data_IF_094393313048
#
_entry.id   IF_094393313048
#
_cell.length_a   1.000
_cell.length_b   1.000
_cell.length_c   1.000
_cell.angle_alpha   90.00
_cell.angle_beta   90.00
_cell.angle_gamma   90.00
#
_symmetry.space_group_name_H-M   'P 1'
#
loop_
_entity.id
_entity.type
_entity.pdbx_description
1 polymer ?
#
# COMPACT_ATOMS: atom_id res chain seq x y z
N UNK A 1 12.33 88.51 9.33
CA UNK A 1 13.38 88.12 7.81
C UNK A 1 12.22 87.00 7.25
N UNK A 2 11.73 86.97 6.57
CA UNK A 2 10.80 87.37 5.39
C UNK A 2 11.70 86.77 4.82
N UNK A 3 11.77 85.69 3.38
CA UNK A 3 10.62 86.11 2.91
C UNK A 3 10.12 84.27 2.20
N UNK A 4 9.51 83.74 1.85
CA UNK A 4 8.08 83.73 0.82
C UNK A 4 8.55 83.40 -0.60
N UNK A 5 8.28 82.20 -1.00
CA UNK A 5 7.71 82.81 -2.24
C UNK A 5 6.79 80.94 -2.97
N UNK A 6 5.52 81.42 -3.46
CA UNK A 6 4.52 80.39 -3.75
C UNK A 6 5.06 79.86 -4.84
N UNK A 7 4.12 78.54 -5.02
CA UNK A 7 3.33 77.72 -6.15
C UNK A 7 3.70 78.07 -7.44
N UNK A 8 3.14 77.22 -8.67
CA UNK A 8 1.68 76.73 -8.49
C UNK A 8 1.37 75.39 -8.33
N UNK A 9 0.38 74.69 -8.46
CA UNK A 9 -0.34 73.83 -8.45
C UNK A 9 -0.66 73.85 -9.92
N UNK A 10 -0.90 72.14 -10.83
CA UNK A 10 -1.79 71.48 -11.62
C UNK A 10 -1.93 70.14 -11.46
N UNK A 11 -2.96 69.68 -11.72
CA UNK A 11 -3.08 68.77 -12.34
C UNK A 11 -3.57 67.39 -11.22
N UNK A 12 -4.77 67.26 -10.65
CA UNK A 12 -5.15 66.33 -9.69
C UNK A 12 -6.03 65.52 -11.18
N UNK A 13 -5.96 64.70 -12.02
CA UNK A 13 -6.85 63.53 -13.02
C UNK A 13 -7.06 62.88 -12.16
N UNK A 14 -8.27 62.90 -11.87
CA UNK A 14 -9.51 62.33 -11.08
C UNK A 14 -9.52 60.95 -11.71
N UNK A 15 -9.42 59.96 -10.51
CA UNK A 15 -9.67 58.33 -10.94
C UNK A 15 -10.79 58.08 -11.65
N UNK A 16 -11.82 58.97 -12.27
CA UNK A 16 -12.69 58.82 -12.84
C UNK A 16 -13.16 58.61 -14.47
N UNK A 17 -11.90 58.49 -14.84
CA UNK A 17 -11.70 58.67 -16.61
C UNK A 17 -11.02 57.31 -17.08
N UNK A 18 -10.58 56.30 -15.96
CA UNK A 18 -10.11 55.20 -16.47
C UNK A 18 -11.09 54.04 -16.35
N UNK A 19 -12.53 54.44 -16.56
CA UNK A 19 -13.78 53.64 -16.40
C UNK A 19 -14.22 53.48 -17.58
N UNK A 20 -14.10 54.01 -18.56
CA UNK A 20 -15.17 54.76 -19.34
C UNK A 20 -14.11 54.01 -21.02
N UNK A 21 -13.57 53.03 -21.07
CA UNK A 21 -12.94 52.23 -22.86
C UNK A 21 -12.34 50.95 -22.19
N UNK A 22 -13.35 49.94 -21.77
CA UNK A 22 -12.97 48.60 -21.98
C UNK A 22 -14.52 47.84 -21.69
N UNK A 23 -15.45 48.51 -22.52
CA UNK A 23 -16.28 47.35 -22.96
C UNK A 23 -15.91 46.87 -24.34
N UNK A 24 -14.95 45.35 -23.93
CA UNK A 24 -14.74 44.58 -24.65
C UNK A 24 -15.70 43.45 -24.47
N UNK A 25 -17.17 43.17 -25.11
CA UNK A 25 -17.79 41.91 -24.85
C UNK A 25 -17.08 40.24 -24.64
N UNK A 26 -16.85 40.51 -23.56
CA UNK A 26 -16.95 38.94 -22.64
C UNK A 26 -18.00 38.32 -23.68
N UNK A 27 -17.77 37.60 -24.57
CA UNK A 27 -18.57 36.17 -25.38
C UNK A 27 -18.22 35.57 -24.36
N UNK A 28 -19.00 34.84 -22.78
CA UNK A 28 -19.05 34.02 -21.98
C UNK A 28 -19.18 32.49 -23.20
N UNK A 29 -18.16 32.03 -23.24
CA UNK A 29 -17.72 30.57 -23.97
C UNK A 29 -17.75 30.05 -22.74
N UNK A 30 -19.43 29.80 -22.32
CA UNK A 30 -19.34 28.42 -21.30
C UNK A 30 -19.29 27.49 -22.13
N UNK A 31 -17.96 27.34 -21.31
CA UNK A 31 -17.07 25.79 -22.14
C UNK A 31 -18.14 25.03 -20.76
N UNK A 32 -19.13 24.08 -21.50
CA UNK A 32 -19.56 23.00 -20.34
C UNK A 32 -18.26 22.49 -19.57
N UNK A 33 -18.33 22.62 -18.22
CA UNK A 33 -17.61 21.38 -17.24
C UNK A 33 -17.92 20.09 -17.34
N UNK A 34 -18.56 19.79 -18.33
CA UNK A 34 -18.69 18.27 -18.00
C UNK A 34 -17.36 17.75 -18.18
N UNK A 35 -17.20 17.23 -17.06
CA UNK A 35 -16.33 16.04 -16.58
C UNK A 35 -17.20 14.97 -17.34
N UNK A 36 -17.52 15.06 -18.82
CA UNK A 36 -17.44 13.69 -19.57
C UNK A 36 -15.90 13.19 -19.34
N UNK A 37 -15.70 12.22 -18.13
CA UNK A 37 -15.09 10.98 -18.58
C UNK A 37 -16.18 10.12 -19.49
N UNK A 38 -15.91 10.68 -20.72
CA UNK A 38 -16.96 9.47 -21.30
C UNK A 38 -16.18 8.16 -20.51
N UNK A 39 -17.21 7.66 -20.26
CA UNK A 39 -17.24 5.88 -19.77
C UNK A 39 -16.85 5.22 -21.58
N UNK A 40 -15.99 4.92 -22.02
CA UNK A 40 -15.47 4.33 -23.34
C UNK A 40 -16.35 3.21 -22.35
N UNK A 41 -17.21 2.33 -22.81
CA UNK A 41 -17.57 0.59 -22.47
C UNK A 41 -16.53 0.55 -23.47
N UNK A 42 -15.15 0.79 -23.19
CA UNK A 42 -14.16 -0.50 -23.97
C UNK A 42 -13.88 -1.18 -23.04
N UNK A 43 -13.72 -2.42 -23.42
CA UNK A 43 -13.60 -4.00 -22.53
C UNK A 43 -12.78 -3.80 -22.23
N UNK A 44 -12.37 -3.78 -20.46
CA UNK A 44 -10.88 -3.90 -19.66
C UNK A 44 -9.88 -4.75 -20.22
N UNK A 45 -9.20 -4.16 -20.57
CA UNK A 45 -7.75 -4.99 -21.04
C UNK A 45 -7.43 -6.53 -20.37
N UNK A 46 -7.64 -7.61 -21.14
CA UNK A 46 -7.86 -9.01 -20.05
C UNK A 46 -6.47 -9.54 -19.38
N UNK A 47 -6.40 -9.99 -17.87
CA UNK A 47 -5.90 -10.55 -17.19
C UNK A 47 -5.92 -11.60 -16.70
N UNK A 48 -4.26 -12.31 -17.03
CA UNK A 48 -4.34 -13.48 -16.61
C UNK A 48 -3.44 -14.05 -15.17
N UNK A 49 -4.11 -15.00 -14.51
CA UNK A 49 -3.64 -15.59 -13.03
C UNK A 49 -3.24 -16.72 -13.47
N UNK A 50 -1.69 -17.11 -12.94
CA UNK A 50 -0.95 -18.56 -12.65
C UNK A 50 -0.93 -18.45 -10.97
N UNK A 51 -1.07 -20.16 -10.73
CA UNK A 51 0.02 -20.51 -9.44
C UNK A 51 1.43 -21.05 -9.70
N UNK A 52 1.92 -20.32 -8.60
CA UNK A 52 3.69 -20.84 -8.60
C UNK A 52 3.57 -21.27 -6.96
N UNK A 53 5.20 -21.85 -6.58
CA UNK A 53 5.03 -22.59 -5.55
C UNK A 53 6.86 -22.66 -5.42
N UNK A 54 7.25 -21.57 -4.21
CA UNK A 54 8.65 -21.95 -4.20
C UNK A 54 8.82 -22.88 -2.77
N UNK A 55 9.66 -22.93 -1.99
CA UNK A 55 10.61 -23.38 -1.13
C UNK A 55 10.92 -22.72 0.04
N UNK A 56 10.76 -22.21 0.98
CA UNK A 56 11.56 -21.85 2.37
C UNK A 56 12.52 -23.09 3.01
N UNK A 57 13.59 -23.06 3.02
CA UNK A 57 14.58 -23.76 4.15
C UNK A 57 14.58 -23.13 5.48
N UNK A 58 14.27 -23.68 6.37
CA UNK A 58 13.99 -23.29 7.81
C UNK A 58 14.76 -24.33 8.62
N UNK A 59 15.91 -24.17 8.96
CA UNK A 59 16.69 -25.02 9.61
C UNK A 59 16.79 -26.66 8.65
N UNK A 60 16.66 -27.71 9.53
CA UNK A 60 15.90 -28.81 8.80
C UNK A 60 14.49 -29.01 7.70
N UNK A 61 13.77 -28.07 8.27
CA UNK A 61 12.74 -28.40 7.85
C UNK A 61 12.60 -27.54 6.12
N UNK A 62 11.43 -28.06 5.43
CA UNK A 62 10.85 -27.08 4.27
C UNK A 62 9.96 -26.64 4.00
N UNK A 63 9.06 -25.69 3.69
CA UNK A 63 8.01 -24.98 3.92
C UNK A 63 7.68 -24.50 2.63
N UNK A 64 6.86 -25.19 2.20
CA UNK A 64 6.01 -24.96 1.02
C UNK A 64 5.60 -23.40 0.65
N UNK A 65 5.20 -22.80 -0.07
CA UNK A 65 5.12 -21.21 -0.07
C UNK A 65 4.16 -21.03 -1.39
N UNK A 66 2.81 -20.67 -1.59
CA UNK A 66 2.07 -20.57 -2.68
C UNK A 66 2.46 -19.02 -2.88
N UNK A 67 2.45 -18.36 -4.48
CA UNK A 67 2.56 -17.24 -5.12
C UNK A 67 1.72 -17.11 -5.97
N UNK A 68 0.98 -16.21 -5.91
CA UNK A 68 -0.39 -16.13 -7.40
C UNK A 68 0.33 -14.63 -7.59
N UNK A 69 0.15 -15.03 -9.52
CA UNK A 69 0.54 -13.86 -10.15
C UNK A 69 -0.35 -13.47 -11.26
N UNK A 70 -0.70 -11.81 -11.30
CA UNK A 70 -1.34 -11.80 -12.59
C UNK A 70 -0.71 -10.76 -13.58
N UNK A 71 -1.11 -10.92 -14.57
CA UNK A 71 -0.08 -9.78 -15.76
C UNK A 71 -0.98 -9.83 -16.91
N UNK A 72 -1.24 -9.04 -17.84
CA UNK A 72 -1.79 -8.76 -18.90
C UNK A 72 -1.88 -10.10 -19.82
N UNK A 73 -2.72 -10.58 -20.41
CA UNK A 73 -3.22 -11.24 -21.90
C UNK A 73 -2.30 -10.15 -22.25
N UNK A 74 -1.29 -10.44 -23.00
CA UNK A 74 -0.61 -10.52 -24.64
C UNK A 74 -1.20 -10.94 -25.75
N UNK A 75 -2.00 -10.05 -26.21
CA UNK A 75 -2.92 -10.63 -27.58
C UNK A 75 -1.75 -10.58 -27.98
N UNK A 76 -1.79 -11.83 -28.56
CA UNK A 76 -0.90 -12.88 -30.04
C UNK A 76 -0.62 -12.04 -30.82
N UNK A 77 -0.46 -10.70 -31.06
CA UNK A 77 0.23 -9.83 -32.43
C UNK A 77 1.98 -10.50 -32.57
N UNK A 78 2.46 -10.82 -33.41
CA UNK A 78 3.20 -11.00 -33.29
C UNK A 78 4.12 -9.81 -33.71
N UNK A 79 4.91 -9.94 -32.35
CA UNK A 79 6.63 -8.75 -32.49
C UNK A 79 6.53 -7.83 -30.96
N UNK A 80 5.67 -7.70 -30.38
CA UNK A 80 5.90 -6.84 -29.65
C UNK A 80 5.52 -7.38 -28.06
N UNK A 81 6.09 -8.21 -27.09
CA UNK A 81 6.36 -8.03 -25.68
C UNK A 81 6.97 -6.85 -25.22
N UNK A 82 5.78 -5.95 -24.49
CA UNK A 82 6.03 -4.74 -23.47
C UNK A 82 6.89 -5.53 -22.90
N UNK A 83 8.31 -4.98 -22.10
CA UNK A 83 8.49 -5.34 -20.79
C UNK A 83 7.88 -4.57 -19.98
N UNK A 84 7.02 -5.04 -18.56
CA UNK A 84 6.32 -4.82 -17.93
C UNK A 84 7.20 -3.61 -17.77
N UNK A 85 6.43 -2.35 -16.93
CA UNK A 85 7.12 -0.96 -16.03
C UNK A 85 8.18 -1.64 -15.01
N UNK A 86 7.51 -2.84 -13.96
CA UNK A 86 8.28 -3.24 -13.37
C UNK A 86 7.79 -4.80 -12.50
N UNK A 87 8.15 -5.67 -11.38
CA UNK A 87 7.35 -6.49 -10.63
C UNK A 87 7.23 -5.70 -9.65
N UNK A 88 5.96 -6.06 -8.89
CA UNK A 88 5.44 -6.07 -7.69
C UNK A 88 5.39 -7.00 -6.81
N UNK A 89 5.79 -7.23 -5.68
CA UNK A 89 5.15 -8.00 -4.70
C UNK A 89 4.33 -7.59 -3.42
N UNK A 90 3.00 -7.96 -3.06
CA UNK A 90 2.22 -7.80 -2.41
C UNK A 90 2.28 -8.17 -1.38
N UNK A 91 2.39 -7.86 -0.41
CA UNK A 91 3.02 -8.64 0.98
C UNK A 91 1.49 -8.57 2.25
N UNK A 92 0.59 -9.60 2.73
CA UNK A 92 -0.38 -9.33 3.17
C UNK A 92 -0.18 -9.27 4.68
N UNK A 93 -0.81 -8.62 5.44
CA UNK A 93 -1.12 -8.72 6.95
C UNK A 93 -1.20 -9.85 8.10
N UNK A 94 -1.51 -9.53 9.38
CA UNK A 94 -1.43 -10.77 10.30
C UNK A 94 -2.56 -11.39 10.62
N UNK A 95 -3.86 -11.28 9.51
CA UNK A 95 -5.20 -12.28 9.75
C UNK A 95 -5.84 -12.29 8.63
N UNK A 96 -5.15 -12.47 7.36
CA UNK A 96 -5.76 -12.93 6.52
C UNK A 96 -4.32 -13.00 5.49
N UNK A 97 -4.44 -14.34 4.41
CA UNK A 97 -3.75 -14.55 3.24
C UNK A 97 -4.15 -13.56 2.18
N UNK A 98 -3.32 -13.56 0.95
CA UNK A 98 -2.99 -12.94 -0.01
C UNK A 98 -3.73 -12.53 -0.98
N UNK A 99 -4.65 -13.76 -1.62
CA UNK A 99 -5.26 -13.70 -2.61
C UNK A 99 -6.77 -12.99 -2.10
N UNK A 100 -7.36 -12.41 -0.51
CA UNK A 100 -8.35 -12.11 -0.69
C UNK A 100 -7.95 -11.16 0.04
N UNK A 101 -6.93 -10.42 -0.11
CA UNK A 101 -6.46 -9.20 0.56
C UNK A 101 -5.78 -8.23 -1.16
N UNK A 102 -5.43 -8.93 -2.36
CA UNK A 102 -4.73 -8.37 -3.11
C UNK A 102 -5.51 -8.89 -4.77
N UNK A 103 -6.83 -10.09 -4.55
CA UNK A 103 -6.84 -10.33 -5.51
C UNK A 103 -8.20 -10.69 -5.48
N UNK A 104 -9.53 -9.91 -4.42
CA UNK A 104 -10.41 -9.91 -4.23
C UNK A 104 -11.30 -9.74 -5.56
N UNK A 105 -12.09 -11.17 -5.70
CA UNK A 105 -12.93 -10.94 -7.21
C UNK A 105 -14.60 -10.29 -6.67
N UNK A 106 -15.22 -9.11 -7.15
CA UNK A 106 -16.38 -8.68 -6.69
C UNK A 106 -16.94 -8.44 -8.29
N UNK A 107 -18.05 -9.59 -8.68
CA UNK A 107 -19.01 -9.28 -9.78
C UNK A 107 -18.85 -7.76 -9.83
N UNK A 108 -18.79 -6.86 -11.05
CA UNK A 108 -19.45 -5.54 -11.16
C UNK A 108 -18.08 -4.26 -10.51
N UNK A 109 -17.05 -4.67 -9.85
CA UNK A 109 -16.17 -4.17 -9.30
C UNK A 109 -14.88 -4.58 -9.34
N UNK A 110 -14.69 -4.34 -10.57
CA UNK A 110 -12.95 -4.84 -11.05
C UNK A 110 -11.73 -4.60 -10.60
N UNK A 111 -12.16 -3.11 -9.60
CA UNK A 111 -11.20 -2.40 -8.91
C UNK A 111 -10.98 -2.28 -7.29
N UNK A 112 -12.00 -3.98 -7.28
CA UNK A 112 -11.78 -4.73 -5.94
C UNK A 112 -10.57 -5.94 -6.03
N UNK A 113 -9.98 -6.16 -7.13
CA UNK A 113 -8.42 -6.79 -7.41
C UNK A 113 -7.53 -5.76 -7.37
N UNK A 114 -6.81 -5.52 -6.69
CA UNK A 114 -5.25 -4.64 -6.56
C UNK A 114 -4.41 -5.17 -7.80
N UNK A 115 -4.59 -6.18 -7.53
CA UNK A 115 -3.56 -7.12 -8.81
C UNK A 115 -3.80 -6.69 -9.87
N UNK A 116 -5.13 -7.02 -10.53
CA UNK A 116 -5.71 -6.79 -12.01
C UNK A 116 -5.45 -5.14 -12.05
N UNK A 117 -5.91 -4.41 -11.16
CA UNK A 117 -5.63 -3.12 -11.23
C UNK A 117 -4.12 -2.52 -12.47
N UNK A 118 -3.18 -3.04 -10.77
CA UNK A 118 -1.86 -3.37 -11.54
C UNK A 118 -1.29 -3.39 -12.18
N UNK A 119 -2.12 -4.70 -12.95
CA UNK A 119 -1.51 -5.94 -13.78
C UNK A 119 -2.14 -4.83 -15.63
N UNK A 120 -2.97 -3.89 -15.19
CA UNK A 120 -3.56 -3.29 -16.46
C UNK A 120 -3.23 -1.92 -16.40
N UNK A 121 -2.19 -1.68 -15.37
CA UNK A 121 -1.19 -0.43 -15.74
C UNK A 121 0.45 -1.18 -16.29
N UNK A 122 -0.07 -2.29 -16.70
CA UNK A 122 1.85 -2.65 -17.14
C UNK A 122 2.71 -3.21 -16.49
N UNK A 123 2.23 -3.50 -14.81
CA UNK A 123 3.16 -4.07 -13.99
C UNK A 123 2.81 -5.79 -14.31
N UNK A 124 3.91 -6.27 -13.74
CA UNK A 124 3.96 -7.76 -13.16
C UNK A 124 3.87 -8.33 -11.90
N UNK A 125 2.47 -8.42 -11.35
CA UNK A 125 2.28 -8.46 -10.16
C UNK A 125 1.90 -10.11 -9.32
N UNK A 126 2.47 -9.59 -7.88
CA UNK A 126 2.55 -11.08 -7.58
C UNK A 126 1.78 -11.12 -5.91
N UNK A 127 1.45 -11.78 -5.66
CA UNK A 127 1.53 -11.92 -3.98
C UNK A 127 2.04 -13.18 -3.55
N UNK A 128 2.30 -13.12 -2.26
CA UNK A 128 2.82 -14.52 -1.64
C UNK A 128 1.80 -14.95 -0.16
N UNK A 129 1.78 -15.97 0.14
CA UNK A 129 1.00 -16.88 1.35
C UNK A 129 2.08 -16.80 2.33
N UNK A 130 2.39 -16.18 3.24
CA UNK A 130 3.00 -16.50 3.95
C UNK A 130 3.40 -17.61 4.99
N UNK A 131 4.02 -18.12 5.34
CA UNK A 131 4.28 -19.49 6.49
C UNK A 131 2.84 -19.65 7.17
N UNK A 132 2.07 -20.42 7.34
CA UNK A 132 0.85 -20.62 8.25
C UNK A 132 -0.05 -20.06 7.76
N UNK A 133 -0.88 -19.44 6.41
CA UNK A 133 -1.69 -18.64 5.79
C UNK A 133 -1.65 -19.18 4.41
N UNK A 134 -2.93 -18.87 3.96
CA UNK A 134 -3.72 -19.45 3.22
C UNK A 134 -3.31 -20.83 2.08
N UNK A 135 -2.91 -20.81 0.96
CA UNK A 135 -2.29 -21.99 0.59
C UNK A 135 -1.44 -22.65 0.89
N UNK A 136 -0.25 -21.59 1.29
CA UNK A 136 1.03 -22.05 2.42
C UNK A 136 1.09 -23.30 3.21
N UNK A 137 2.10 -23.69 3.36
CA UNK A 137 2.37 -24.59 4.06
C UNK A 137 1.82 -24.19 6.05
N UNK A 138 1.58 -24.78 6.34
CA UNK A 138 0.41 -24.51 7.87
C UNK A 138 0.83 -25.71 8.69
N UNK A 139 1.78 -26.34 9.08
CA UNK A 139 2.25 -27.84 9.86
C UNK A 139 3.30 -27.45 10.68
N UNK A 140 3.87 -26.25 10.49
CA UNK A 140 5.26 -26.64 11.77
C UNK A 140 4.19 -25.82 12.91
N UNK A 141 4.70 -26.53 14.31
CA UNK A 141 4.37 -25.54 15.26
C UNK A 141 5.48 -24.26 15.45
N UNK A 142 5.25 -23.43 14.72
CA UNK A 142 5.71 -22.40 14.89
C UNK A 142 4.55 -20.91 14.55
N UNK A 143 5.33 -19.75 15.80
CA UNK A 143 3.88 -18.81 15.63
C UNK A 143 4.23 -17.72 14.24
N UNK A 144 4.94 -18.43 13.52
CA UNK A 144 4.94 -17.52 12.32
C UNK A 144 4.77 -15.89 12.40
N UNK A 145 6.28 -15.48 12.52
CA UNK A 145 6.32 -13.68 13.09
C UNK A 145 6.60 -13.26 12.34
N UNK A 146 7.09 -11.77 11.94
CA UNK A 146 7.66 -10.77 11.31
C UNK A 146 8.76 -11.44 10.80
N UNK A 147 9.80 -12.08 11.91
CA UNK A 147 10.90 -11.98 11.07
C UNK A 147 10.85 -13.46 9.63
N UNK A 148 10.08 -14.56 10.50
CA UNK A 148 9.63 -15.94 9.90
C UNK A 148 8.73 -15.40 8.64
N UNK A 149 8.43 -14.20 8.57
CA UNK A 149 7.42 -13.68 6.90
C UNK A 149 8.99 -12.94 6.70
N UNK A 150 9.82 -12.08 6.80
CA UNK A 150 10.63 -11.87 6.27
C UNK A 150 11.52 -12.43 5.25
N UNK A 151 11.88 -14.03 5.84
CA UNK A 151 12.29 -15.32 5.50
C UNK A 151 11.52 -15.83 4.24
N UNK A 152 10.27 -15.72 4.26
CA UNK A 152 9.08 -16.14 3.33
C UNK A 152 9.37 -15.00 1.87
N UNK A 153 9.57 -13.74 2.42
CA UNK A 153 9.65 -12.95 1.50
C UNK A 153 11.18 -13.29 0.34
N UNK A 154 12.19 -13.67 1.42
CA UNK A 154 12.99 -14.25 0.97
C UNK A 154 13.36 -15.10 -0.04
N UNK A 155 12.44 -16.22 0.18
CA UNK A 155 12.29 -17.33 -0.77
C UNK A 155 11.25 -16.89 -2.01
N UNK A 156 10.39 -15.93 -1.44
CA UNK A 156 9.54 -15.78 -2.80
C UNK A 156 10.18 -14.78 -3.74
N UNK A 157 10.74 -13.70 -3.24
CA UNK A 157 11.63 -12.84 -3.90
C UNK A 157 12.64 -13.51 -4.88
N UNK A 158 13.43 -14.84 -4.30
CA UNK A 158 14.18 -15.29 -5.56
C UNK A 158 13.75 -16.07 -6.29
N UNK A 159 12.56 -16.83 -6.17
CA UNK A 159 11.68 -17.11 -7.37
C UNK A 159 11.20 -16.39 -8.33
N UNK A 160 11.04 -15.21 -7.93
CA UNK A 160 10.08 -14.34 -8.95
C UNK A 160 11.43 -13.65 -9.73
N UNK A 161 12.67 -13.21 -8.84
CA UNK A 161 13.85 -12.47 -9.51
C UNK A 161 14.00 -13.39 -10.77
N UNK A 162 14.25 -14.73 -10.28
CA UNK A 162 14.72 -15.97 -11.49
C UNK A 162 13.72 -15.93 -12.31
N UNK A 163 12.63 -15.85 -12.40
CA UNK A 163 11.42 -15.80 -13.48
C UNK A 163 11.77 -14.24 -14.94
N UNK A 164 12.19 -13.84 -13.71
CA UNK A 164 12.88 -12.14 -14.71
C UNK A 164 13.79 -11.38 -14.90
N UNK A 165 14.96 -12.69 -14.66
CA UNK A 165 16.42 -12.43 -15.22
C UNK A 165 16.88 -11.26 -14.18
N UNK A 166 16.53 -11.77 -13.13
CA UNK A 166 17.17 -10.65 -11.84
C UNK A 166 16.88 -9.42 -11.61
N UNK A 167 15.71 -8.99 -12.37
CA UNK A 167 15.37 -7.45 -11.79
C UNK A 167 14.80 -7.14 -10.42
N UNK A 168 15.11 -6.34 -9.99
CA UNK A 168 14.40 -5.76 -8.36
C UNK A 168 13.23 -5.88 -8.67
N UNK A 169 12.59 -6.04 -7.28
CA UNK A 169 11.03 -5.72 -6.89
C UNK A 169 10.75 -4.93 -6.07
N UNK A 170 9.68 -4.54 -6.78
CA UNK A 170 8.80 -3.16 -6.06
C UNK A 170 7.95 -3.62 -5.27
N UNK A 171 8.13 -3.45 -3.80
CA UNK A 171 7.48 -3.87 -2.83
C UNK A 171 6.01 -3.29 -2.33
N UNK A 172 5.12 -3.73 -1.95
CA UNK A 172 3.82 -2.99 -1.23
C UNK A 172 3.32 -4.29 0.23
N UNK A 173 3.61 -3.42 1.30
CA UNK A 173 3.46 -4.41 2.44
C UNK A 173 2.08 -3.68 3.41
N UNK A 174 1.00 -4.30 3.39
CA UNK A 174 -0.24 -3.91 4.58
C UNK A 174 0.06 -4.26 5.70
N UNK A 175 -0.08 -3.50 6.94
CA UNK A 175 0.05 -3.58 8.14
C UNK A 175 1.25 -4.32 8.69
N UNK A 176 1.19 -5.78 9.23
CA UNK A 176 2.51 -6.46 9.79
C UNK A 176 2.95 -6.96 8.26
N UNK A 177 2.39 -6.87 6.94
CA UNK A 177 2.84 -7.06 5.69
C UNK A 177 3.87 -5.83 5.67
N UNK A 178 3.65 -4.35 6.29
CA UNK A 178 4.89 -3.62 6.11
C UNK A 178 5.58 -4.46 7.03
N UNK A 179 5.38 -4.66 7.88
CA UNK A 179 6.70 -4.95 9.18
C UNK A 179 7.51 -6.08 8.10
N UNK A 180 6.91 -6.99 7.95
CA UNK A 180 7.63 -7.88 6.85
C UNK A 180 8.51 -7.73 5.80
N UNK A 181 7.68 -6.41 5.08
CA UNK A 181 8.50 -6.06 3.58
C UNK A 181 9.42 -4.73 4.72
N UNK A 182 9.22 -4.59 5.22
CA UNK A 182 10.00 -3.45 5.57
C UNK A 182 12.09 -4.21 6.63
N UNK A 183 11.46 -5.27 7.03
CA UNK A 183 12.51 -6.19 7.65
C UNK A 183 13.09 -7.56 6.46
N UNK A 184 12.28 -7.47 5.37
CA UNK A 184 12.79 -7.77 4.28
C UNK A 184 13.91 -7.02 3.25
N UNK A 185 13.25 -5.69 3.36
CA UNK A 185 14.16 -4.62 2.98
C UNK A 185 15.38 -3.67 3.48
N UNK A 186 15.12 -4.25 4.70
CA UNK A 186 16.46 -3.67 5.88
C UNK A 186 17.45 -5.33 5.11
N UNK A 187 17.34 -6.39 4.92
CA UNK A 187 18.02 -7.57 5.33
C UNK A 187 18.35 -7.46 3.50
N UNK A 188 17.34 -7.49 2.98
CA UNK A 188 18.02 -7.85 1.23
C UNK A 188 17.64 -6.43 0.39
N UNK A 189 18.17 -5.73 0.33
CA UNK A 189 18.28 -3.94 -0.16
C UNK A 189 18.59 -4.59 -1.69
N UNK A 190 19.37 -5.49 -1.88
CA UNK A 190 19.68 -5.65 -3.36
C UNK A 190 18.79 -6.30 -4.40
N UNK A 191 18.08 -6.74 -3.71
CA UNK A 191 16.93 -7.42 -4.57
C UNK A 191 15.50 -6.47 -4.33
N UNK A 192 15.55 -5.12 -3.73
CA UNK A 192 14.39 -3.86 -3.63
C UNK A 192 14.96 -3.06 -4.58
N UNK A 193 13.93 -2.79 -5.43
CA UNK A 193 13.81 -1.34 -6.06
C UNK A 193 13.26 -0.24 -5.64
N UNK A 194 12.00 -0.30 -4.46
CA UNK A 194 11.44 0.49 -4.15
C UNK A 194 10.41 -0.26 -2.52
N UNK A 195 10.15 0.52 -1.93
CA UNK A 195 9.10 -0.46 -0.75
C UNK A 195 8.24 0.48 -0.57
N UNK A 196 6.53 0.51 -0.17
CA UNK A 196 5.68 0.91 0.06
C UNK A 196 5.00 -0.03 1.18
N UNK A 197 5.59 0.94 2.37
CA UNK A 197 4.84 0.34 3.79
C UNK A 197 3.84 1.18 4.08
N UNK A 198 2.11 0.53 4.45
CA UNK A 198 0.93 0.95 4.34
C UNK A 198 0.72 0.14 5.83
N UNK A 199 0.11 1.24 6.74
CA UNK A 199 -0.54 1.27 7.90
C UNK A 199 0.82 -0.08 8.77
N UNK A 200 2.35 0.72 8.29
CA UNK A 200 3.33 0.47 9.37
C UNK A 200 3.46 0.85 10.58
N UNK A 201 3.67 -0.35 11.73
CA UNK A 201 3.82 0.38 13.44
C UNK A 201 4.98 0.34 13.50
N UNK A 202 5.78 1.12 14.16
CA UNK A 202 7.28 0.88 14.42
C UNK A 202 7.59 0.65 16.14
N UNK A 203 7.62 1.57 17.07
CA UNK A 203 7.13 0.90 18.60
C UNK A 203 6.01 0.59 18.91
N UNK A 204 4.92 1.22 17.98
CA UNK A 204 3.63 1.25 18.99
C UNK A 204 3.13 2.08 19.63
N UNK A 205 3.96 3.31 19.98
CA UNK A 205 3.44 4.28 20.64
C UNK A 205 2.34 4.91 20.32
N UNK A 206 1.32 5.33 20.81
CA UNK A 206 0.13 6.37 20.76
C UNK A 206 -0.88 5.04 19.86
N UNK A 207 -0.92 4.35 19.52
CA UNK A 207 -1.65 3.03 19.17
C UNK A 207 -2.75 2.30 20.01
N UNK A 208 -4.11 3.15 19.87
CA UNK A 208 -5.08 2.37 20.67
C UNK A 208 -5.29 0.91 20.74
N UNK A 209 -5.22 0.61 19.14
CA UNK A 209 -5.56 -0.58 18.71
C UNK A 209 -4.21 -1.82 19.49
N UNK A 210 -2.95 -1.43 19.71
CA UNK A 210 -2.19 -1.97 20.23
C UNK A 210 -1.82 -2.33 21.81
N UNK A 211 -2.67 -1.36 22.52
CA UNK A 211 -2.68 -1.30 23.86
C UNK A 211 -3.82 -2.02 24.32
N UNK A 212 -4.87 -2.35 23.42
CA UNK A 212 -6.17 -3.20 23.19
C UNK A 212 -5.27 -4.63 23.28
N UNK A 213 -4.72 -5.10 22.58
CA UNK A 213 -3.89 -6.11 22.05
C UNK A 213 -2.98 -7.18 22.78
N UNK A 214 -2.49 -5.92 23.73
CA UNK A 214 -1.56 -6.02 24.79
C UNK A 214 -1.89 -6.47 25.90
N UNK A 215 -3.34 -6.66 26.51
CA UNK A 215 -4.15 -6.78 27.48
C UNK A 215 -4.30 -8.63 27.21
N UNK A 216 -3.86 -8.78 25.84
CA UNK A 216 -3.97 -10.52 25.81
C UNK A 216 -3.00 -11.25 25.59
N UNK A 217 -1.92 -10.75 25.63
CA UNK A 217 -0.62 -10.96 24.82
C UNK A 217 -0.56 -13.11 25.62
N UNK A 218 -1.06 -13.16 27.10
CA UNK A 218 -0.40 -14.40 27.35
C UNK A 218 -1.68 -15.66 26.28
N UNK A 219 -2.82 -15.29 26.06
CA UNK A 219 -3.27 -15.68 24.77
C UNK A 219 -2.61 -16.75 23.69
N UNK A 220 -2.39 -14.96 23.43
CA UNK A 220 -1.39 -15.36 21.87
C UNK A 220 -0.46 -16.09 22.13
N UNK A 221 0.49 -16.00 23.50
CA UNK A 221 1.70 -17.04 23.69
C UNK A 221 0.97 -18.51 23.79
N UNK A 222 -0.30 -18.83 24.29
CA UNK A 222 -0.49 -20.14 24.80
C UNK A 222 -0.88 -20.62 23.21
N UNK A 223 -0.79 -20.10 22.19
CA UNK A 223 -0.76 -21.09 21.16
C UNK A 223 -0.33 -20.66 20.01
N UNK A 224 -0.21 -21.05 18.82
CA UNK A 224 1.07 -20.82 17.77
C UNK A 224 -0.15 -20.21 17.11
N UNK A 225 -1.78 -20.46 16.99
CA UNK A 225 -2.59 -20.04 16.11
C UNK A 225 -3.71 -19.55 17.25
N UNK A 226 -4.45 -18.58 16.84
CA UNK A 226 -5.98 -18.42 16.81
C UNK A 226 -6.78 -18.34 16.36
N UNK A 227 -7.97 -18.15 16.32
CA UNK A 227 -9.16 -18.40 15.50
C UNK A 227 -10.09 -17.42 14.78
N UNK A 228 -10.00 -17.20 13.74
CA UNK A 228 -10.93 -16.40 12.82
C UNK A 228 -12.16 -16.44 12.52
N UNK A 229 -13.23 -15.57 12.76
CA UNK A 229 -14.32 -15.48 12.33
C UNK A 229 -14.84 -14.46 11.30
N UNK A 230 -16.32 -14.48 11.02
CA UNK A 230 -16.53 -13.54 9.81
C UNK A 230 -16.53 -12.06 11.00
N UNK A 231 -17.20 -12.17 12.11
CA UNK A 231 -17.40 -11.00 13.14
C UNK A 231 -16.09 -10.29 13.17
N UNK A 232 -14.72 -11.06 13.62
CA UNK A 232 -13.65 -10.95 13.58
C UNK A 232 -12.93 -10.07 12.38
N UNK A 233 -13.44 -10.55 11.13
CA UNK A 233 -13.29 -10.22 9.83
C UNK A 233 -13.52 -8.68 9.45
N UNK A 234 -15.16 -8.84 9.98
CA UNK A 234 -15.62 -7.10 10.00
C UNK A 234 -15.40 -6.44 10.99
N UNK A 235 -14.85 -6.83 12.25
CA UNK A 235 -13.86 -5.68 12.64
C UNK A 235 -12.99 -5.26 12.45
N UNK A 236 -12.04 -6.07 11.38
CA UNK A 236 -10.73 -5.07 10.53
C UNK A 236 -11.85 -4.00 10.19
N UNK A 237 -12.75 -3.64 9.29
CA UNK A 237 -13.24 -2.58 8.82
C UNK A 237 -13.41 -1.61 9.92
N UNK A 238 -14.35 -1.48 10.91
CA UNK A 238 -15.26 -1.11 11.60
C UNK A 238 -14.21 -0.79 12.79
N UNK A 239 -13.68 -1.25 13.30
CA UNK A 239 -12.63 -1.51 14.66
C UNK A 239 -12.01 0.27 14.61
N UNK A 240 -11.39 0.86 13.79
CA UNK A 240 -10.67 2.10 13.83
C UNK A 240 -11.74 3.12 13.31
N UNK A 241 -12.16 3.55 12.53
CA UNK A 241 -13.56 4.28 11.82
C UNK A 241 -14.92 3.80 10.78
N UNK A 242 -15.96 3.67 11.53
CA UNK A 242 -16.94 2.90 10.62
C UNK A 242 -17.25 3.45 9.11
N UNK A 243 -17.31 2.96 8.22
CA UNK A 243 -18.19 3.57 6.97
C UNK A 243 -16.93 4.28 6.12
N UNK A 244 -15.66 3.50 6.55
CA UNK A 244 -14.98 3.76 5.34
C UNK A 244 -14.55 2.82 3.97
N UNK A 245 -15.64 1.87 3.86
CA UNK A 245 -15.70 0.55 3.32
C UNK A 245 -17.00 0.00 2.91
N UNK A 246 -17.04 0.20 1.71
CA UNK A 246 -18.19 -0.39 1.62
C UNK A 246 -18.80 -1.96 1.81
N UNK A 247 -20.00 -2.33 2.35
CA UNK A 247 -20.55 -3.42 3.13
C UNK A 247 -20.40 -4.78 2.25
N UNK A 248 -20.56 -4.25 0.71
CA UNK A 248 -20.13 -5.54 0.20
C UNK A 248 -18.73 -5.98 -0.68
N UNK A 249 -18.03 -5.03 -0.41
CA UNK A 249 -16.47 -5.28 0.10
C UNK A 249 -16.01 -6.02 0.94
N UNK A 250 -16.49 -5.43 2.48
CA UNK A 250 -16.64 -7.06 3.79
C UNK A 250 -17.26 -7.35 3.69
N UNK A 251 -18.12 -7.68 2.96
CA UNK A 251 -18.48 -9.06 3.30
C UNK A 251 -18.24 -10.18 2.28
N UNK A 252 -17.58 -9.39 1.29
CA UNK A 252 -17.02 -10.47 -0.45
C UNK A 252 -15.83 -11.13 0.28
N UNK A 253 -14.72 -9.90 1.18
CA UNK A 253 -13.83 -10.30 1.78
C UNK A 253 -13.70 -10.92 2.67
N UNK A 254 -15.26 -11.07 3.81
CA UNK A 254 -15.39 -11.81 4.84
C UNK A 254 -15.09 -13.82 4.23
N UNK A 255 -16.26 -13.95 3.17
CA UNK A 255 -16.29 -14.92 2.49
C UNK A 255 -14.77 -15.59 1.98
N UNK A 256 -13.91 -14.57 1.37
CA UNK A 256 -12.62 -14.86 0.71
C UNK A 256 -11.64 -14.89 1.95
N UNK A 257 -11.72 -14.89 2.62
CA UNK A 257 -11.06 -14.95 3.77
C UNK A 257 -11.25 -16.32 4.30
N UNK A 258 -11.95 -16.11 4.88
CA UNK A 258 -13.03 -18.13 5.32
C UNK A 258 -13.12 -19.08 4.34
N UNK A 259 -13.03 -18.60 3.54
CA UNK A 259 -12.54 -19.78 2.10
C UNK A 259 -10.99 -20.48 2.80
N UNK A 260 -10.25 -19.75 3.00
CA UNK A 260 -8.84 -20.13 3.30
C UNK A 260 -8.72 -20.48 4.27
N UNK A 261 -8.80 -19.42 5.64
CA UNK A 261 -8.16 -19.97 7.06
C UNK A 261 -9.11 -19.29 7.93
N UNK A 262 -9.27 -20.07 8.59
CA UNK A 262 -10.60 -20.26 9.95
C UNK A 262 -9.49 -20.03 10.90
N UNK A 263 -8.22 -20.48 11.42
CA UNK A 263 -7.09 -20.04 12.58
C UNK A 263 -6.08 -19.26 11.64
N UNK A 264 -5.12 -18.31 11.85
CA UNK A 264 -4.14 -17.44 11.52
C UNK A 264 -3.06 -17.65 13.08
N UNK A 265 -1.38 -17.42 12.74
CA UNK A 265 -0.93 -17.85 13.46
C UNK A 265 -0.54 -16.34 14.09
N UNK A 266 -0.13 -16.66 15.54
CA UNK A 266 -0.22 -15.60 16.53
C UNK A 266 1.49 -14.80 16.76
N UNK A 267 2.41 -15.33 16.01
CA UNK A 267 3.59 -14.35 15.88
C UNK A 267 3.51 -12.98 15.51
N UNK A 268 2.71 -12.71 14.44
CA UNK A 268 3.30 -11.03 14.43
C UNK A 268 2.46 -9.59 15.41
N UNK A 269 1.37 -10.96 16.15
CA UNK A 269 0.55 -10.34 17.07
C UNK A 269 1.39 -10.20 18.38
N UNK A 270 2.51 -11.33 18.48
CA UNK A 270 3.48 -11.12 19.57
C UNK A 270 4.13 -10.29 19.65
N UNK A 271 4.36 -10.45 18.28
CA UNK A 271 5.51 -9.11 18.06
C UNK A 271 4.72 -7.53 18.41
N UNK A 272 4.19 -7.60 17.35
CA UNK A 272 3.63 -6.02 17.80
C UNK A 272 2.77 -5.76 19.23
N UNK A 273 2.81 -6.89 20.29
CA UNK A 273 2.73 -6.40 21.73
C UNK A 273 3.78 -6.32 22.47
N UNK A 274 4.67 -6.87 22.03
CA UNK A 274 5.55 -7.33 22.96
C UNK A 274 7.32 -6.97 22.32
N UNK A 275 7.57 -7.08 20.92
CA UNK A 275 8.29 -7.42 20.81
C UNK A 275 9.11 -6.13 19.58
N UNK A 276 8.62 -5.11 19.84
CA UNK A 276 8.22 -3.60 18.94
C UNK A 276 9.59 -2.79 19.55
N UNK A 277 10.29 -2.51 18.57
CA UNK A 277 10.29 -2.13 17.16
C UNK A 277 11.14 -3.44 16.57
N UNK A 278 10.47 -4.49 15.30
CA UNK A 278 11.16 -5.41 14.79
C UNK A 278 11.87 -4.93 13.82
N UNK A 279 11.46 -3.47 13.03
CA UNK A 279 12.26 -3.02 11.75
C UNK A 279 12.99 -1.40 12.27
N UNK A 280 14.56 -1.74 12.28
CA UNK A 280 15.18 -0.60 11.98
C UNK A 280 15.34 0.53 11.08
N UNK A 281 15.19 1.79 10.92
CA UNK A 281 14.50 2.18 10.04
C UNK A 281 15.78 2.83 9.16
N UNK A 282 16.73 3.04 10.26
CA UNK A 282 18.49 3.29 9.84
C UNK A 282 18.70 2.54 9.15
N UNK A 283 18.44 1.42 8.80
CA UNK A 283 18.72 0.14 8.00
C UNK A 283 18.10 -0.32 6.75
N UNK A 284 17.17 0.50 6.81
CA UNK A 284 16.26 0.67 5.07
C UNK A 284 17.04 1.54 4.29
N UNK A 285 17.84 1.18 3.24
CA UNK A 285 18.44 1.91 2.33
C UNK A 285 17.96 2.14 1.11
N UNK A 286 17.02 1.45 0.65
CA UNK A 286 16.33 1.48 -0.61
C UNK A 286 15.62 2.59 -0.28
N UNK A 287 14.86 3.03 -1.66
CA UNK A 287 13.35 4.44 -1.64
C UNK A 287 12.37 3.94 -1.02
N UNK A 288 11.83 4.67 -0.34
CA UNK A 288 10.95 4.15 1.06
C UNK A 288 9.50 5.17 0.50
N UNK A 289 8.31 5.06 0.24
CA UNK A 289 7.20 5.36 0.82
C UNK A 289 6.50 4.65 2.34
N UNK A 290 6.16 5.84 3.00
CA UNK A 290 5.32 5.57 4.16
C UNK A 290 3.77 6.01 4.03
N UNK A 291 2.92 5.06 4.13
CA UNK A 291 1.48 5.21 3.37
C UNK A 291 0.59 4.71 4.91
N UNK A 292 -0.41 6.28 5.45
CA UNK A 292 -1.13 6.17 6.34
C UNK A 292 -2.48 6.42 6.11
N UNK A 293 -3.37 5.99 6.78
CA UNK A 293 -5.01 6.51 6.74
C UNK A 293 -5.08 7.36 7.84
N UNK A 294 -6.00 8.40 7.09
CA UNK A 294 -6.28 9.37 8.73
C UNK A 294 -7.07 8.43 9.92
N UNK A 295 -7.40 7.94 9.83
CA UNK A 295 -8.23 7.03 10.95
C UNK A 295 -7.69 5.70 11.20
N UNK A 296 -6.56 5.19 10.96
CA UNK A 296 -5.60 4.47 11.02
C UNK A 296 -5.25 3.94 12.66
N UNK A 297 -5.55 3.38 13.63
CA UNK A 297 -6.10 3.16 14.82
C UNK A 297 -4.48 2.20 15.30
N UNK A 298 -3.52 1.29 14.43
CA UNK A 298 -2.63 1.03 14.23
C UNK A 298 -1.64 2.04 14.29
N UNK A 299 -1.46 2.48 13.33
CA UNK A 299 -0.04 3.85 12.62
C UNK A 299 -0.63 4.77 13.19
N UNK A 300 -0.01 5.35 14.50
CA UNK A 300 -0.18 6.45 14.89
C UNK A 300 0.77 7.02 14.10
N UNK A 301 0.52 9.00 13.74
CA UNK A 301 0.88 9.85 13.27
C UNK A 301 2.37 9.93 13.94
N UNK A 302 2.54 9.81 14.62
CA UNK A 302 4.00 10.35 15.71
C UNK A 302 4.50 9.21 15.74
N UNK A 303 4.31 8.06 15.79
CA UNK A 303 5.54 6.98 15.29
C UNK A 303 5.78 6.62 14.34
N UNK A 304 5.02 6.94 13.20
CA UNK A 304 5.80 7.10 11.63
C UNK A 304 6.53 7.98 11.28
N UNK A 305 5.86 8.93 11.99
CA UNK A 305 7.33 10.73 11.50
C UNK A 305 8.29 10.56 12.31
N UNK A 306 8.18 9.87 13.39
CA UNK A 306 9.74 9.59 14.17
C UNK A 306 10.53 8.26 13.17
N UNK A 307 9.89 7.30 12.74
CA UNK A 307 10.54 6.03 11.63
C UNK A 307 10.92 7.03 10.04
N UNK A 308 9.76 8.00 9.84
CA UNK A 308 10.20 8.47 8.40
C UNK A 308 11.59 9.21 8.64
N UNK A 309 11.50 10.17 9.77
CA UNK A 309 13.02 10.78 10.15
C UNK A 309 13.96 10.12 10.16
N UNK A 310 14.05 8.79 10.57
CA UNK A 310 15.56 7.97 10.67
C UNK A 310 15.94 7.41 9.04
N UNK A 311 14.96 7.25 8.00
CA UNK A 311 15.26 6.62 7.23
C UNK A 311 16.42 7.23 6.08
N UNK A 312 17.45 6.41 6.39
CA UNK A 312 19.04 7.32 5.64
C UNK A 312 18.51 7.76 3.81
N UNK A 313 17.99 7.22 3.28
CA UNK A 313 17.95 7.54 1.42
C UNK A 313 17.08 8.62 1.70
N UNK A 314 17.28 9.36 0.82
CA UNK A 314 16.94 10.88 0.37
C UNK A 314 15.69 10.52 -0.41
N UNK A 315 15.04 9.55 -1.24
CA UNK A 315 14.55 9.12 -2.36
C UNK A 315 13.25 8.44 -1.13
N UNK A 316 12.71 9.41 0.09
CA UNK A 316 11.39 8.99 1.02
C UNK A 316 10.41 10.09 0.73
N UNK A 317 9.06 9.31 1.13
CA UNK A 317 8.05 9.92 1.26
C UNK A 317 7.24 9.33 2.20
N UNK A 318 6.69 10.42 2.99
CA UNK A 318 5.23 10.38 4.16
C UNK A 318 3.87 11.02 3.65
N UNK A 319 3.02 10.00 3.74
CA UNK A 319 1.34 10.16 3.04
C UNK A 319 0.62 9.87 3.98
N UNK A 320 -0.43 10.84 4.39
CA UNK A 320 -1.21 10.91 5.07
C UNK A 320 -2.79 11.00 3.87
N UNK A 321 -3.44 9.65 4.20
CA UNK A 321 -4.30 9.72 2.64
C UNK A 321 -5.66 10.08 3.92
N UNK A 322 -6.81 10.78 3.45
CA UNK A 322 -7.81 11.31 4.04
C UNK A 322 -9.08 10.49 3.80
N UNK A 323 -9.70 10.28 4.65
CA UNK A 323 -10.69 9.03 4.65
C UNK A 323 -10.86 7.76 4.74
N UNK A 324 -9.78 7.86 5.35
CA UNK A 324 -9.02 6.12 5.50
C UNK A 324 -8.61 5.70 6.54
N UNK A 325 -9.48 4.36 6.84
CA UNK A 325 -8.67 3.74 8.31
C UNK A 325 -7.94 2.54 7.82
N UNK A 326 -7.63 1.38 8.97
CA UNK A 326 -6.50 0.86 8.25
C UNK A 326 -6.42 0.11 7.04
N UNK A 327 -7.42 -0.70 6.62
CA UNK A 327 -7.53 -1.28 5.10
C UNK A 327 -8.17 -0.38 4.19
N UNK A 328 -6.25 0.69 3.24
CA UNK A 328 -6.30 1.17 2.28
C UNK A 328 -7.11 1.06 1.60
N UNK A 329 -6.61 -0.53 0.66
CA UNK A 329 -6.81 -0.70 -0.22
C UNK A 329 -8.14 -1.46 -0.70
N UNK A 330 -9.25 -1.41 0.60
CA UNK A 330 -10.37 -1.99 0.85
C UNK A 330 -11.54 -0.65 1.23
N UNK A 331 -10.80 0.52 1.24
CA UNK A 331 -11.82 1.52 1.58
C UNK A 331 -12.76 1.78 0.34
N UNK A 332 -13.68 3.13 0.52
CA UNK A 332 -14.15 3.81 -0.15
C UNK A 332 -13.20 4.67 -1.47
N UNK A 333 -11.72 5.15 -0.56
CA UNK A 333 -11.39 5.84 -1.23
C UNK A 333 -9.66 5.03 -2.10
N UNK A 334 -9.78 3.98 -2.47
CA UNK A 334 -9.23 2.81 -3.12
C UNK A 334 -8.34 3.38 -3.94
N UNK A 335 -9.18 4.36 -5.06
CA UNK A 335 -8.40 5.30 -6.14
C UNK A 335 -7.14 6.04 -5.75
N UNK A 336 -7.72 7.08 -4.51
CA UNK A 336 -6.33 7.55 -4.13
C UNK A 336 -5.33 6.94 -3.80
N UNK A 337 -5.50 5.24 -2.98
CA UNK A 337 -4.28 4.66 -2.79
C UNK A 337 -3.37 4.04 -4.04
N UNK A 338 -4.37 3.59 -5.28
CA UNK A 338 -3.75 3.29 -6.01
C UNK A 338 -2.92 4.56 -6.86
N UNK A 339 -3.64 5.16 -6.70
CA UNK A 339 -2.88 6.93 -7.39
C UNK A 339 -1.04 7.02 -7.14
N UNK A 340 -1.34 6.91 -5.41
CA UNK A 340 -0.08 7.22 -4.95
C UNK A 340 0.57 6.17 -5.24
N UNK A 341 0.41 5.17 -4.94
CA UNK A 341 1.31 3.38 -5.70
C UNK A 341 2.15 3.87 -6.74
N UNK A 342 0.74 4.12 -7.67
CA UNK A 342 1.72 3.77 -9.06
C UNK A 342 2.51 5.14 -9.61
N UNK A 343 1.98 6.38 -8.79
CA UNK A 343 3.16 7.74 -8.87
C UNK A 343 4.26 6.39 -8.44
N UNK A 344 4.26 6.79 -7.56
CA UNK A 344 5.80 6.14 -6.34
C UNK A 344 6.09 5.21 -7.12
N UNK A 345 5.81 4.26 -7.34
CA UNK A 345 6.46 3.10 -8.04
C UNK A 345 7.14 3.03 -9.40
N UNK A 346 5.88 4.13 -10.43
CA UNK A 346 6.61 4.70 -11.76
C UNK A 346 7.47 5.80 -11.20
N UNK A 347 8.08 6.69 -10.73
CA UNK A 347 8.69 7.41 -10.05
C UNK A 347 9.57 7.39 -10.93
N UNK A 348 10.53 8.56 -11.86
CA UNK A 348 11.28 8.43 -12.68
C UNK A 348 13.21 8.76 -11.06
N UNK A 349 14.18 7.64 -11.23
CA UNK A 349 15.06 7.98 -10.38
C UNK A 349 15.79 9.89 -10.96
N UNK A 350 15.89 10.17 -9.17
CA UNK A 350 16.71 11.42 -9.41
C UNK A 350 17.96 11.59 -10.43
N UNK A 351 18.30 12.62 -11.15
CA UNK A 351 19.09 12.68 -12.35
C UNK A 351 20.52 13.71 -11.32
N UNK A 352 20.02 14.01 -10.25
CA UNK A 352 20.90 14.51 -9.21
C UNK A 352 20.63 14.12 -7.82
N UNK A 353 21.73 13.80 -7.17
CA UNK A 353 21.78 13.28 -5.96
C UNK A 353 22.75 13.45 -4.78
N UNK A 354 23.13 15.11 -5.31
CA UNK A 354 24.17 16.01 -4.50
C UNK A 354 25.66 15.86 -4.51
#
# INVERSE_FOLDING_TARGET
MNEDNSAPADGARSRREFLAAATLTLAAASLPAENARAQQSGTLAEVSGSEHWTVKRAGADSVRLFLWRKQLKIATVAGARSVPRGTILFVHGSSVSATPVFDLQIPGKPEASTMDWFARQDYDTWCVDCEGYGRSDKLRPVNADVSCGADDLAAASEYIMKQKGGAKLLLYGASSGALRAGLFAQRNPERVQRVALDALVWTGEGSPTLAERKKRLAEYRASNRRPIDRDFVRSIFTRDHPGTSDLTVVEAFADAVLALDTSVPTGTYIDMSANLPVVDPEKISVPTLIMRGQWDGIASFQDLANFFARLPNPDKQFIVMPGIAHTSTRSKNWALVYHLLDAYFSQPAPVYVG
#
